data_IF_616704518356
#
_entry.id   IF_616704518356
#
_cell.length_a   1.000
_cell.length_b   1.000
_cell.length_c   1.000
_cell.angle_alpha   90.00
_cell.angle_beta   90.00
_cell.angle_gamma   90.00
#
_symmetry.space_group_name_H-M   'P 1'
#
loop_
_entity.id
_entity.type
_entity.pdbx_description
1 polymer ?
#
# COMPACT_ATOMS: atom_id res chain seq x y z
N UNK A 1 11.73 19.37 2.57
CA UNK A 1 10.37 18.69 2.38
C UNK A 1 9.20 18.33 3.04
N UNK A 2 8.04 18.87 2.73
CA UNK A 2 7.01 18.57 3.40
C UNK A 2 6.06 17.15 2.96
N UNK A 3 6.34 16.19 3.67
CA UNK A 3 5.40 15.07 3.44
C UNK A 3 4.46 15.26 3.97
N UNK A 4 3.12 15.29 2.60
CA UNK A 4 1.61 15.48 3.26
C UNK A 4 1.38 14.39 3.26
N UNK A 5 0.45 13.23 4.18
CA UNK A 5 -0.26 11.95 3.99
C UNK A 5 -1.69 12.18 3.60
N UNK A 6 -1.93 12.16 2.76
CA UNK A 6 -3.66 11.91 2.43
C UNK A 6 -4.81 11.09 2.56
N UNK A 7 -5.52 11.03 3.06
CA UNK A 7 -6.36 9.84 3.12
C UNK A 7 -7.01 9.53 1.85
N UNK A 8 -7.18 8.16 1.22
CA UNK A 8 -8.27 7.89 0.16
C UNK A 8 -9.17 6.86 0.60
N UNK A 9 -9.58 6.69 -0.32
CA UNK A 9 -10.61 5.88 -0.65
C UNK A 9 -10.42 4.28 -0.98
N UNK A 10 -11.06 3.36 -0.47
CA UNK A 10 -10.86 1.69 -0.96
C UNK A 10 -10.73 2.13 -2.46
N UNK A 11 -12.28 2.73 -3.44
CA UNK A 11 -12.18 2.46 -4.59
C UNK A 11 -11.44 3.10 -5.58
N UNK A 12 -10.57 4.28 -4.80
CA UNK A 12 -9.46 4.96 -5.08
C UNK A 12 -8.24 4.32 -5.40
N UNK A 13 -8.09 3.00 -4.83
CA UNK A 13 -6.12 2.53 -4.40
C UNK A 13 -6.23 1.86 -5.95
N UNK A 14 -6.93 1.42 -6.48
CA UNK A 14 -6.51 0.84 -7.24
C UNK A 14 -5.49 1.80 -8.65
N UNK A 15 -6.60 2.79 -8.70
CA UNK A 15 -6.05 3.83 -9.66
C UNK A 15 -4.91 4.20 -9.46
N UNK A 16 -4.64 5.13 -7.84
CA UNK A 16 -3.48 5.63 -7.30
C UNK A 16 -2.41 4.82 -7.57
N UNK A 17 -2.63 3.28 -7.22
CA UNK A 17 -1.25 2.49 -7.55
C UNK A 17 -1.00 2.13 -9.31
N UNK A 18 -1.99 2.58 -10.07
CA UNK A 18 -1.80 2.58 -11.28
C UNK A 18 -0.73 3.57 -12.18
N UNK A 19 -0.76 4.79 -11.06
CA UNK A 19 -0.27 5.61 -11.66
C UNK A 19 1.27 6.15 -9.88
N UNK A 20 1.47 5.40 -9.77
CA UNK A 20 2.23 5.98 -8.43
C UNK A 20 3.56 5.45 -8.73
N UNK A 21 4.20 6.86 -8.45
CA UNK A 21 5.71 7.17 -8.87
C UNK A 21 6.58 6.55 -7.74
N UNK A 22 7.92 6.16 -8.41
CA UNK A 22 9.07 5.83 -7.08
C UNK A 22 9.07 6.93 -6.00
N UNK A 23 9.11 7.79 -6.21
CA UNK A 23 9.07 8.70 -4.92
C UNK A 23 8.03 8.77 -3.83
N UNK A 24 6.96 8.15 -4.24
CA UNK A 24 5.85 8.05 -3.91
C UNK A 24 5.29 6.53 -2.95
N UNK A 25 4.12 6.89 -2.37
CA UNK A 25 4.05 5.60 -1.60
C UNK A 25 2.55 5.63 -0.49
N UNK A 26 2.16 3.85 -1.02
CA UNK A 26 1.12 3.87 -0.06
C UNK A 26 0.77 3.15 1.47
N UNK A 27 0.75 3.76 2.68
CA UNK A 27 0.14 3.46 3.50
C UNK A 27 -1.42 2.39 4.23
N UNK A 28 -1.31 1.28 4.40
CA UNK A 28 -2.62 0.56 4.55
C UNK A 28 -2.42 0.62 6.44
N UNK A 29 -3.37 0.88 6.94
CA UNK A 29 -3.58 0.93 8.56
C UNK A 29 -4.30 -0.21 8.76
N UNK A 30 -4.49 -0.96 9.79
CA UNK A 30 -5.35 -1.87 10.15
C UNK A 30 -5.14 -1.38 11.66
N UNK A 31 -5.73 -2.23 13.05
CA UNK A 31 -5.78 -1.95 14.42
C UNK A 31 -3.83 -1.80 14.58
N UNK A 32 -3.53 -3.13 14.69
CA UNK A 32 -1.89 -3.75 14.65
C UNK A 32 -1.63 -3.29 13.71
N UNK A 33 -1.96 -3.62 12.26
CA UNK A 33 -0.90 -4.13 11.48
C UNK A 33 -1.21 -2.93 9.98
N UNK A 34 0.09 -3.14 9.42
CA UNK A 34 0.61 -2.10 8.64
C UNK A 34 1.04 -1.92 7.18
N UNK A 35 1.13 -2.12 6.40
CA UNK A 35 1.61 -2.35 5.29
C UNK A 35 1.28 -1.67 3.81
N UNK A 36 3.03 -1.23 3.82
CA UNK A 36 3.70 -0.07 2.87
C UNK A 36 3.70 -0.54 1.63
N UNK A 37 3.16 0.15 0.63
CA UNK A 37 3.50 -0.12 -0.54
C UNK A 37 4.46 1.03 -1.53
N UNK A 38 5.47 0.56 -2.08
CA UNK A 38 6.63 1.90 -3.10
C UNK A 38 6.38 1.16 -4.36
N UNK A 39 7.02 1.50 -4.98
CA UNK A 39 7.06 1.49 -6.62
C UNK A 39 8.30 1.83 -6.94
N UNK A 40 8.88 0.57 -7.14
CA UNK A 40 10.43 0.55 -7.87
C UNK A 40 10.28 0.95 -9.35
N UNK A 41 11.19 0.99 -9.81
CA UNK A 41 11.30 1.09 -11.76
C UNK A 41 10.22 0.06 -12.33
N UNK A 42 10.49 -1.12 -11.92
CA UNK A 42 9.57 -2.47 -12.62
C UNK A 42 8.33 -3.07 -11.85
N UNK A 43 8.13 -2.82 -10.36
CA UNK A 43 7.64 -3.63 -9.85
C UNK A 43 7.53 -2.85 -8.03
N UNK A 44 6.26 -3.05 -7.79
CA UNK A 44 5.84 -2.86 -6.56
C UNK A 44 6.49 -3.67 -5.21
N UNK A 45 6.67 -3.16 -3.93
CA UNK A 45 7.95 -3.27 -3.34
C UNK A 45 6.42 -2.97 -1.90
N UNK A 46 5.94 -4.39 -1.43
CA UNK A 46 5.34 -4.79 -0.02
C UNK A 46 5.83 -4.73 1.28
N UNK A 47 5.82 -3.90 2.05
CA UNK A 47 6.53 -4.52 3.48
C UNK A 47 5.14 -4.49 4.63
N UNK A 48 5.04 -5.37 4.62
CA UNK A 48 3.91 -5.87 5.89
C UNK A 48 4.88 -5.52 6.91
N UNK A 49 4.10 -4.84 8.37
CA UNK A 49 4.36 -5.33 9.49
C UNK A 49 3.55 -5.60 9.99
N UNK A 50 3.14 -6.95 10.65
CA UNK A 50 1.88 -7.41 11.65
C UNK A 50 2.52 -8.43 12.50
N UNK A 51 1.98 -8.28 13.74
CA UNK A 51 2.59 -9.11 14.91
C UNK A 51 3.93 -9.64 15.27
N UNK A 52 4.62 -7.60 14.51
CA UNK A 52 6.01 -7.58 15.00
C UNK A 52 7.06 -7.79 14.02
N UNK A 53 6.79 -8.69 12.89
CA UNK A 53 7.21 -9.05 11.96
C UNK A 53 7.03 -8.77 10.38
N UNK A 54 8.36 -7.99 10.24
CA UNK A 54 8.65 -7.11 8.64
C UNK A 54 8.37 -8.18 8.04
N UNK A 55 7.67 -8.19 6.65
CA UNK A 55 8.33 -8.68 5.65
C UNK A 55 8.24 -8.06 4.45
N UNK A 56 9.09 -8.47 3.46
CA UNK A 56 8.90 -7.96 2.18
C UNK A 56 8.54 -8.81 0.90
N UNK A 57 7.72 -7.45 0.05
CA UNK A 57 7.15 -8.82 -1.09
C UNK A 57 7.35 -8.45 -2.10
N UNK A 58 7.51 -8.79 -3.42
CA UNK A 58 7.42 -8.37 -4.37
C UNK A 58 6.01 -8.68 -5.90
N UNK A 59 5.22 -7.75 -5.63
CA UNK A 59 4.02 -7.68 -6.96
C UNK A 59 5.12 -6.88 -8.28
N UNK A 60 4.66 -7.67 -9.77
CA UNK A 60 4.93 -6.93 -11.01
C UNK A 60 3.80 -6.35 -11.60
N UNK A 61 2.83 -6.11 -10.87
CA UNK A 61 1.29 -5.53 -11.31
C UNK A 61 0.48 -5.04 -10.25
N UNK A 62 -0.39 -3.99 -10.80
CA UNK A 62 -1.04 -3.77 -9.91
C UNK A 62 -2.40 -4.71 -9.55
N UNK A 63 -2.95 -5.53 -10.41
CA UNK A 63 -3.55 -6.84 -10.01
C UNK A 63 -3.10 -7.56 -9.02
N UNK A 64 -2.10 -8.33 -9.44
CA UNK A 64 -0.96 -9.02 -8.45
C UNK A 64 -1.29 -8.13 -6.42
N UNK A 65 -0.77 -6.36 -6.71
CA UNK A 65 -1.03 -5.93 -5.42
C UNK A 65 -2.35 -5.78 -4.53
N UNK A 66 -3.27 -5.71 -5.78
CA UNK A 66 -4.82 -6.07 -5.30
C UNK A 66 -5.32 -7.07 -4.58
N UNK A 67 -4.54 -8.13 -5.48
CA UNK A 67 -5.09 -9.53 -4.88
C UNK A 67 -5.04 -9.76 -3.59
N UNK A 68 -3.33 -9.59 -3.04
CA UNK A 68 -2.86 -10.19 -2.18
C UNK A 68 -3.59 -9.17 -1.28
N UNK A 69 -4.03 -7.60 -0.96
CA UNK A 69 -4.57 -6.27 -0.37
C UNK A 69 -5.75 -7.10 -0.02
N UNK A 70 -6.21 -8.11 -1.21
CA UNK A 70 -8.00 -8.44 -0.52
C UNK A 70 -8.44 -8.67 0.76
N UNK A 71 -7.46 -9.23 1.63
CA UNK A 71 -7.17 -9.84 3.26
C UNK A 71 -6.86 -9.08 3.91
N UNK A 72 -6.77 -7.85 3.47
CA UNK A 72 -6.40 -7.04 4.60
C UNK A 72 -7.20 -5.60 4.39
N UNK A 73 -7.98 -5.30 3.62
CA UNK A 73 -8.72 -4.22 3.46
C UNK A 73 -10.19 -4.56 4.04
N UNK A 74 -10.27 -4.37 5.09
CA UNK A 74 -11.96 -4.13 6.17
C UNK A 74 -12.48 -2.82 6.04
N UNK A 75 -13.64 -3.24 6.51
CA UNK A 75 -14.32 -1.99 6.60
C UNK A 75 -13.62 -0.69 7.37
N UNK A 76 -13.00 -0.90 8.25
CA UNK A 76 -11.78 0.12 9.13
C UNK A 76 -10.89 0.26 8.87
N UNK A 77 -10.26 -0.43 7.95
CA UNK A 77 -8.83 0.30 7.41
C UNK A 77 -9.11 1.88 6.77
N UNK A 78 -7.60 1.86 7.03
CA UNK A 78 -7.49 3.25 6.28
C UNK A 78 -6.26 3.17 5.51
N UNK A 79 -6.22 3.95 4.33
CA UNK A 79 -5.47 3.84 3.55
C UNK A 79 -4.83 5.34 3.06
N UNK A 80 -3.62 5.68 3.18
CA UNK A 80 -2.96 7.04 3.57
C UNK A 80 -1.55 6.87 2.13
N UNK A 81 -1.60 7.84 1.47
CA UNK A 81 -0.67 8.27 0.53
C UNK A 81 0.56 9.12 0.90
N UNK A 82 1.64 8.69 0.73
CA UNK A 82 2.62 9.82 0.78
C UNK A 82 3.42 9.60 -0.14
#
# INVERSE_FOLDING_TARGET
MIYQEKAIQKENLEKFLHTLDSDEGVRIDNESDHIFINKTSKRYCINTSIDNKDEFIYKNSTDEVMIFLKNYLKPTTKIVTY
#
